data_IF_163853390541
#
_entry.id   IF_163853390541
#
_cell.length_a   1.000
_cell.length_b   1.000
_cell.length_c   1.000
_cell.angle_alpha   90.00
_cell.angle_beta   90.00
_cell.angle_gamma   90.00
#
_symmetry.space_group_name_H-M   'P 1'
#
loop_
_entity.id
_entity.type
_entity.pdbx_description
1 polymer ?
#
# COMPACT_ATOMS: atom_id res chain seq x y z
N UNK A 1 3.55 17.18 47.42
CA UNK A 1 4.19 15.66 47.47
C UNK A 1 3.65 14.34 47.45
N UNK A 2 2.33 14.59 47.01
CA UNK A 2 1.28 12.64 46.64
C UNK A 2 1.04 13.34 45.14
N UNK A 3 1.55 13.79 44.62
CA UNK A 3 0.60 14.76 42.92
C UNK A 3 1.46 13.95 42.44
N UNK A 4 3.00 13.53 42.67
CA UNK A 4 4.17 12.99 41.95
C UNK A 4 4.14 11.25 41.77
N UNK A 5 3.56 10.64 42.73
CA UNK A 5 3.59 9.66 42.73
C UNK A 5 2.03 8.73 41.91
N UNK A 6 1.09 10.22 41.62
CA UNK A 6 -0.07 9.48 41.22
C UNK A 6 0.28 9.32 39.51
N UNK A 7 0.56 10.73 38.98
CA UNK A 7 1.43 10.73 37.71
C UNK A 7 2.29 9.40 37.11
N UNK A 8 3.63 8.81 38.42
CA UNK A 8 4.30 7.95 38.01
C UNK A 8 3.71 6.52 38.25
N UNK A 9 2.77 6.22 39.24
CA UNK A 9 2.11 5.20 39.12
C UNK A 9 1.14 4.99 37.88
N UNK A 10 0.60 6.08 37.04
CA UNK A 10 -0.50 5.83 35.71
C UNK A 10 0.67 5.26 34.57
N UNK A 11 2.11 5.95 34.88
CA UNK A 11 2.92 5.87 33.61
C UNK A 11 3.66 3.88 33.95
N UNK A 12 3.53 3.60 34.88
CA UNK A 12 3.98 2.51 34.94
C UNK A 12 2.86 1.47 34.97
N UNK A 13 1.99 1.57 35.16
CA UNK A 13 0.54 1.27 35.26
C UNK A 13 0.18 1.02 33.09
N UNK A 14 0.46 2.44 32.37
CA UNK A 14 0.78 1.87 30.58
C UNK A 14 1.64 1.38 30.27
N UNK A 15 2.62 1.46 30.82
CA UNK A 15 3.64 0.71 29.89
C UNK A 15 3.77 -0.99 30.10
N UNK A 16 3.48 -1.14 32.12
CA UNK A 16 2.88 -3.04 32.12
C UNK A 16 1.88 -3.15 31.13
N UNK A 17 0.98 -2.25 30.71
CA UNK A 17 0.06 -2.66 29.50
C UNK A 17 0.63 -2.80 28.26
N UNK A 18 1.71 -2.23 27.92
CA UNK A 18 2.36 -2.11 26.95
C UNK A 18 2.97 -3.04 26.90
N UNK A 19 3.60 -3.75 27.81
CA UNK A 19 4.63 -4.91 27.70
C UNK A 19 3.70 -6.42 27.59
N UNK A 20 2.62 -5.97 28.25
CA UNK A 20 1.70 -7.40 28.36
C UNK A 20 0.60 -7.24 26.91
N UNK A 21 0.49 -6.35 26.38
CA UNK A 21 -0.77 -6.57 25.43
C UNK A 21 0.18 -6.85 23.64
N UNK A 22 1.15 -7.67 24.03
CA UNK A 22 1.63 -7.89 22.52
C UNK A 22 1.67 -10.06 22.60
N UNK A 23 0.23 -10.41 22.91
CA UNK A 23 -0.16 -11.70 23.43
C UNK A 23 -1.04 -12.10 22.54
N UNK A 24 -0.58 -11.82 20.38
CA UNK A 24 -2.11 -11.52 19.46
C UNK A 24 -0.99 -12.28 18.28
N UNK A 25 0.59 -12.45 18.52
CA UNK A 25 1.14 -13.04 17.36
C UNK A 25 0.37 -14.80 17.47
N UNK A 26 -0.40 -15.05 16.63
CA UNK A 26 -0.71 -16.51 16.11
C UNK A 26 1.11 -16.84 15.60
N UNK A 27 1.37 -18.04 16.24
CA UNK A 27 2.49 -18.98 16.28
C UNK A 27 2.32 -19.56 15.18
N UNK A 28 2.99 -19.25 13.87
CA UNK A 28 2.63 -19.98 12.68
C UNK A 28 3.68 -21.25 12.85
N UNK A 29 3.06 -22.02 13.06
CA UNK A 29 3.47 -23.94 13.29
C UNK A 29 4.01 -24.00 11.58
N UNK A 30 5.07 -23.99 12.25
CA UNK A 30 6.15 -24.55 11.45
C UNK A 30 5.59 -25.58 10.97
N UNK A 31 4.96 -26.09 9.97
CA UNK A 31 4.23 -27.26 9.66
C UNK A 31 5.51 -28.43 8.46
N UNK A 32 6.47 -29.15 8.85
CA UNK A 32 7.12 -30.07 8.66
C UNK A 32 6.59 -30.36 7.60
N UNK A 33 6.60 -29.62 6.62
CA UNK A 33 6.09 -29.71 5.20
C UNK A 33 7.00 -31.07 4.34
N UNK A 34 6.53 -31.83 5.05
CA UNK A 34 7.32 -33.31 3.95
C UNK A 34 7.50 -33.48 2.81
N UNK A 35 8.54 -33.41 2.30
CA UNK A 35 9.11 -33.13 0.85
C UNK A 35 7.38 -33.85 -0.21
N UNK A 36 6.19 -33.27 -0.37
CA UNK A 36 5.78 -33.79 -1.53
C UNK A 36 4.82 -33.29 -2.33
N UNK A 37 4.81 -33.54 -3.85
CA UNK A 37 4.61 -32.56 -4.91
C UNK A 37 4.30 -31.29 -4.73
N UNK A 38 5.16 -30.58 -4.95
CA UNK A 38 4.94 -29.19 -5.93
C UNK A 38 4.29 -28.84 -7.13
N UNK A 39 2.93 -28.83 -6.39
CA UNK A 39 1.66 -28.65 -7.59
C UNK A 39 2.04 -27.12 -8.11
N UNK A 40 2.08 -26.82 -9.31
CA UNK A 40 2.49 -25.71 -9.86
C UNK A 40 1.55 -24.21 -9.48
N UNK A 41 1.87 -24.27 -8.23
CA UNK A 41 1.02 -22.45 -8.26
C UNK A 41 1.08 -21.91 -9.82
N UNK A 42 0.39 -21.52 -10.17
CA UNK A 42 -0.20 -20.61 -11.38
C UNK A 42 0.11 -19.07 -10.85
N UNK A 43 1.49 -18.69 -10.87
CA UNK A 43 1.50 -17.15 -10.44
C UNK A 43 1.25 -16.54 -11.66
N UNK A 44 0.12 -17.15 -12.83
CA UNK A 44 -0.20 -16.16 -13.58
C UNK A 44 -0.77 -14.85 -12.99
N UNK A 45 0.11 -14.03 -12.84
CA UNK A 45 -0.75 -12.39 -12.57
C UNK A 45 -2.00 -13.15 -13.79
N UNK A 46 -3.27 -12.36 -13.21
CA UNK A 46 -4.47 -12.14 -13.96
C UNK A 46 -3.85 -11.00 -15.02
N UNK A 47 -3.34 -11.22 -15.85
CA UNK A 47 -3.32 -10.45 -16.99
C UNK A 47 -4.59 -10.57 -17.36
N UNK A 48 -5.41 -9.31 -17.78
CA UNK A 48 -6.74 -9.34 -18.20
C UNK A 48 -6.84 -10.26 -19.90
N UNK A 49 -7.83 -10.99 -19.59
CA UNK A 49 -7.78 -12.06 -20.54
C UNK A 49 -7.77 -11.36 -21.85
N UNK A 50 -8.13 -10.63 -22.24
CA UNK A 50 -8.38 -9.76 -23.28
C UNK A 50 -7.13 -9.10 -24.07
N UNK A 51 -6.21 -9.50 -23.45
CA UNK A 51 -4.79 -9.09 -23.92
C UNK A 51 -4.52 -7.65 -23.83
N UNK A 52 -4.83 -6.78 -22.77
CA UNK A 52 -4.18 -5.45 -22.35
C UNK A 52 -3.74 -5.69 -20.88
N UNK A 53 -2.65 -4.54 -20.68
CA UNK A 53 -1.99 -4.81 -19.55
C UNK A 53 -1.27 -5.62 -19.10
N UNK A 54 -0.60 -6.35 -20.23
CA UNK A 54 0.92 -6.97 -20.13
C UNK A 54 1.94 -6.05 -19.47
N UNK A 55 2.36 -5.52 -19.48
CA UNK A 55 2.98 -3.92 -18.61
C UNK A 55 2.18 -3.27 -17.54
N UNK A 56 2.75 -2.81 -16.75
CA UNK A 56 2.05 -1.72 -16.02
C UNK A 56 1.69 -0.30 -16.93
N UNK A 57 0.45 0.32 -16.95
CA UNK A 57 -0.02 1.17 -17.64
C UNK A 57 1.02 2.66 -16.82
N UNK A 58 1.17 3.46 -17.97
CA UNK A 58 1.83 4.35 -17.82
C UNK A 58 0.72 5.37 -18.30
N UNK A 59 0.77 6.89 -17.62
CA UNK A 59 0.29 8.10 -17.54
C UNK A 59 0.00 9.19 -16.53
N UNK A 60 -1.19 9.69 -16.57
CA UNK A 60 -1.57 10.81 -15.33
C UNK A 60 -2.56 10.72 -15.15
N UNK A 61 -2.72 11.05 -13.58
CA UNK A 61 -3.71 10.98 -12.65
C UNK A 61 -4.20 12.57 -12.39
N UNK A 62 -4.99 13.01 -12.39
CA UNK A 62 -5.96 14.27 -12.51
C UNK A 62 -6.47 14.89 -10.66
N UNK A 63 -6.68 14.17 -10.13
CA UNK A 63 -6.99 13.73 -8.91
C UNK A 63 -5.94 14.46 -7.98
N UNK A 64 -4.69 13.97 -7.73
CA UNK A 64 -3.51 14.03 -7.16
C UNK A 64 -2.92 15.90 -7.03
N UNK A 65 -3.40 16.28 -8.06
CA UNK A 65 -3.08 18.02 -8.11
C UNK A 65 -4.51 18.62 -7.95
N UNK A 66 -5.36 18.55 -9.32
CA UNK A 66 -6.61 19.51 -9.48
C UNK A 66 -8.00 18.85 -8.82
N UNK A 67 -8.31 17.46 -7.36
CA UNK A 67 -8.94 17.52 -6.62
C UNK A 67 -10.42 17.36 -7.37
N UNK A 68 -11.01 17.92 -6.86
CA UNK A 68 -12.65 18.19 -7.32
C UNK A 68 -12.39 19.72 -8.65
N UNK A 69 -11.46 20.19 -8.65
CA UNK A 69 -11.39 21.62 -9.52
C UNK A 69 -10.54 21.01 -10.57
N UNK A 70 -11.30 19.77 -11.06
CA UNK A 70 -11.65 19.71 -12.65
C UNK A 70 -12.23 20.65 -13.79
N UNK A 71 -11.71 20.89 -15.01
CA UNK A 71 -12.37 21.05 -16.25
C UNK A 71 -11.88 19.77 -17.62
N UNK A 72 -12.70 20.06 -18.24
CA UNK A 72 -12.23 19.70 -19.86
C UNK A 72 -10.82 20.65 -20.42
N UNK A 73 -10.74 21.80 -20.40
CA UNK A 73 -9.41 22.76 -20.75
C UNK A 73 -8.34 22.03 -19.72
N UNK A 74 -8.38 21.63 -18.28
CA UNK A 74 -7.27 21.50 -17.51
C UNK A 74 -6.42 20.32 -18.50
N UNK A 75 -7.89 18.97 -18.50
CA UNK A 75 -7.30 17.44 -19.03
C UNK A 75 -6.80 18.12 -20.65
N UNK A 76 -7.07 18.89 -21.53
CA UNK A 76 -6.84 19.18 -22.63
C UNK A 76 -4.87 19.66 -22.64
N UNK A 77 -5.18 20.63 -21.54
CA UNK A 77 -3.70 21.41 -21.23
C UNK A 77 -2.96 20.69 -20.81
N UNK A 78 -2.78 19.80 -20.24
CA UNK A 78 -2.34 18.60 -19.58
C UNK A 78 -1.84 17.55 -20.51
N UNK A 79 -2.95 17.36 -21.42
CA UNK A 79 -2.42 16.07 -22.76
C UNK A 79 -1.71 16.85 -23.42
N UNK A 80 -1.52 18.40 -23.95
CA UNK A 80 -0.76 19.01 -24.91
C UNK A 80 0.46 18.84 -23.92
N UNK A 81 0.78 19.32 -22.96
CA UNK A 81 1.62 19.73 -21.99
C UNK A 81 2.80 17.86 -22.39
N UNK A 82 2.24 17.00 -22.16
CA UNK A 82 2.62 15.86 -22.01
C UNK A 82 3.27 15.10 -22.88
N UNK A 83 2.40 15.95 -24.24
CA UNK A 83 3.11 15.58 -25.79
C UNK A 83 4.56 16.97 -25.84
N UNK A 84 4.32 17.92 -25.55
CA UNK A 84 5.59 18.99 -25.56
C UNK A 84 6.32 18.87 -25.09
N UNK A 85 6.46 18.15 -23.82
CA UNK A 85 7.44 17.62 -22.85
C UNK A 85 8.03 16.26 -22.94
N UNK A 86 7.62 15.90 -24.44
CA UNK A 86 7.90 14.04 -24.85
C UNK A 86 7.57 13.07 -23.48
N UNK A 87 6.79 13.39 -22.90
CA UNK A 87 6.76 12.55 -21.29
C UNK A 87 5.34 11.30 -22.08
N UNK A 88 4.70 11.97 -23.43
CA UNK A 88 3.69 10.74 -24.32
C UNK A 88 4.78 9.50 -25.09
N UNK A 89 6.10 9.85 -25.07
CA UNK A 89 6.80 9.35 -25.98
C UNK A 89 7.10 7.92 -24.99
N UNK A 90 7.82 7.93 -23.83
CA UNK A 90 7.97 6.99 -23.01
C UNK A 90 7.31 6.28 -22.22
N UNK A 91 5.86 5.75 -22.68
CA UNK A 91 5.00 5.03 -22.16
C UNK A 91 4.00 5.94 -21.48
#
# INVERSE_FOLDING_TARGET
MATHYSIIGGMIIVVLLMINGSEGGRLLEKKNRTSAEAEPYNVRRYLAENGLGQTPPMGWNSWNHFGCDISENVVRETADAMVSTGLAAFG
#
